data_IF_115168805384
#
_entry.id   IF_115168805384
#
_cell.length_a   1.000
_cell.length_b   1.000
_cell.length_c   1.000
_cell.angle_alpha   90.00
_cell.angle_beta   90.00
_cell.angle_gamma   90.00
#
_symmetry.space_group_name_H-M   'P 1'
#
loop_
_entity.id
_entity.type
_entity.pdbx_description
1 polymer ?
2 non-polymer ?
3 non-polymer ?
4 water ?
#
# COMPACT_ATOMS: atom_id res chain seq x y z
N UNK A 4 -8.93 -9.22 30.11
CA UNK A 4 -8.87 -8.52 31.43
C UNK A 4 -7.53 -7.89 31.81
N UNK A 5 -6.42 -8.60 31.64
CA UNK A 5 -5.09 -8.00 31.88
C UNK A 5 -4.80 -6.94 30.85
N UNK A 6 -5.14 -7.23 29.60
CA UNK A 6 -4.94 -6.34 28.44
C UNK A 6 -6.13 -5.40 28.17
N UNK A 7 -5.93 -4.41 27.33
CA UNK A 7 -6.94 -3.40 27.12
C UNK A 7 -7.91 -3.84 26.05
N UNK A 8 -9.16 -3.45 26.20
CA UNK A 8 -10.17 -3.84 25.24
C UNK A 8 -9.87 -3.41 23.81
N UNK A 9 -9.10 -2.33 23.64
CA UNK A 9 -8.77 -1.86 22.31
C UNK A 9 -8.12 -3.00 21.46
N UNK A 10 -7.58 -4.01 22.14
CA UNK A 10 -6.94 -5.15 21.48
C UNK A 10 -7.91 -6.26 21.07
N UNK A 11 -9.23 -6.13 21.34
CA UNK A 11 -10.23 -7.15 21.01
C UNK A 11 -10.41 -7.34 19.49
N UNK A 12 -10.18 -8.55 18.99
CA UNK A 12 -10.35 -8.80 17.57
C UNK A 12 -9.06 -8.66 16.78
N UNK A 13 -8.49 -7.47 16.85
CA UNK A 13 -7.31 -7.12 16.09
C UNK A 13 -6.06 -7.99 16.31
N UNK A 14 -6.15 -9.03 17.13
CA UNK A 14 -4.90 -9.70 17.53
C UNK A 14 -4.40 -10.69 16.49
N UNK A 15 -5.30 -11.12 15.61
CA UNK A 15 -4.91 -12.07 14.59
C UNK A 15 -4.28 -11.49 13.33
N UNK A 16 -3.10 -11.99 13.03
CA UNK A 16 -2.26 -11.50 11.93
C UNK A 16 -1.92 -12.56 10.90
N UNK A 17 -2.63 -12.56 9.79
CA UNK A 17 -2.47 -13.56 8.72
C UNK A 17 -1.06 -13.71 8.18
N UNK A 18 -0.28 -12.63 8.27
CA UNK A 18 1.10 -12.60 7.78
C UNK A 18 1.86 -13.83 8.28
N UNK A 19 2.73 -13.64 9.28
CA UNK A 19 3.33 -14.75 10.06
C UNK A 19 2.92 -16.27 9.79
N UNK A 20 1.64 -16.66 9.77
CA UNK A 20 1.27 -18.08 9.49
C UNK A 20 1.77 -18.53 8.13
N UNK A 21 1.74 -17.61 7.19
CA UNK A 21 1.99 -17.97 5.81
C UNK A 21 3.49 -17.87 5.58
N UNK A 22 4.09 -16.73 5.94
CA UNK A 22 5.53 -16.53 5.73
C UNK A 22 6.37 -17.38 6.70
N UNK A 23 5.74 -18.43 7.24
CA UNK A 23 6.42 -19.48 8.01
C UNK A 23 6.15 -20.86 7.37
N UNK A 24 5.02 -21.02 6.69
CA UNK A 24 4.82 -22.17 5.84
C UNK A 24 5.72 -22.07 4.60
N UNK A 25 6.01 -20.84 4.16
CA UNK A 25 6.93 -20.56 3.05
C UNK A 25 8.34 -21.04 3.34
N UNK A 26 8.82 -20.72 4.54
CA UNK A 26 10.20 -21.05 4.95
C UNK A 26 10.45 -22.54 5.16
N UNK A 27 9.38 -23.31 5.32
CA UNK A 27 9.54 -24.76 5.35
C UNK A 27 9.34 -25.46 3.99
N UNK A 28 9.62 -24.77 2.88
CA UNK A 28 9.62 -25.34 1.51
C UNK A 28 10.63 -24.65 0.64
N UNK A 29 10.97 -25.29 -0.48
CA UNK A 29 11.77 -24.64 -1.50
C UNK A 29 10.78 -23.93 -2.45
N UNK A 30 10.85 -22.59 -2.43
CA UNK A 30 9.81 -21.71 -2.98
C UNK A 30 10.44 -20.56 -3.72
N UNK A 31 9.75 -20.11 -4.75
CA UNK A 31 10.03 -18.79 -5.28
C UNK A 31 9.04 -17.85 -4.57
N UNK A 32 9.57 -16.87 -3.84
CA UNK A 32 8.73 -16.03 -3.00
C UNK A 32 8.13 -14.78 -3.63
N UNK A 33 6.84 -14.86 -3.93
CA UNK A 33 6.15 -13.77 -4.63
C UNK A 33 5.02 -13.09 -3.83
N UNK A 34 4.98 -13.37 -2.53
CA UNK A 34 3.98 -12.79 -1.63
C UNK A 34 4.56 -11.66 -0.83
N UNK A 35 5.85 -11.45 -0.99
CA UNK A 35 6.58 -10.42 -0.26
C UNK A 35 6.38 -9.03 -0.90
N UNK A 36 5.91 -8.04 -0.14
CA UNK A 36 5.75 -6.70 -0.71
C UNK A 36 7.02 -5.86 -0.71
N UNK A 37 8.15 -6.43 -1.05
CA UNK A 37 9.41 -5.69 -1.07
C UNK A 37 10.35 -6.25 -2.19
N UNK A 38 11.23 -5.42 -2.77
CA UNK A 38 12.15 -5.93 -3.77
C UNK A 38 13.16 -6.94 -3.18
N UNK A 39 13.77 -7.75 -4.02
CA UNK A 39 14.86 -8.61 -3.57
C UNK A 39 16.09 -8.30 -4.42
N UNK A 40 16.17 -7.03 -4.83
CA UNK A 40 17.37 -6.53 -5.49
C UNK A 40 17.70 -5.33 -4.65
N UNK A 41 18.86 -4.69 -4.82
CA UNK A 41 19.23 -3.53 -3.97
C UNK A 41 18.43 -2.28 -4.30
N UNK A 42 18.39 -1.32 -3.36
CA UNK A 42 17.87 0.02 -3.64
C UNK A 42 18.78 0.65 -4.69
N UNK A 43 18.42 1.77 -5.33
CA UNK A 43 19.35 2.37 -6.30
C UNK A 43 20.57 2.87 -5.53
N UNK A 44 21.70 2.90 -6.21
CA UNK A 44 22.98 3.36 -5.65
C UNK A 44 22.93 4.71 -4.94
N UNK A 45 22.19 5.68 -5.47
CA UNK A 45 22.31 7.02 -4.91
C UNK A 45 21.67 7.05 -3.53
N UNK A 46 20.76 6.10 -3.26
CA UNK A 46 20.02 6.10 -2.00
C UNK A 46 20.81 5.31 -0.93
N UNK A 47 21.31 4.11 -1.27
CA UNK A 47 22.23 3.42 -0.40
C UNK A 47 23.36 4.40 0.00
N UNK A 48 23.97 5.01 -0.99
CA UNK A 48 25.05 5.93 -0.72
C UNK A 48 24.59 7.07 0.19
N UNK A 49 23.36 7.54 0.04
CA UNK A 49 22.84 8.56 0.95
C UNK A 49 22.80 8.05 2.39
N UNK A 50 22.40 6.80 2.59
CA UNK A 50 22.44 6.21 3.90
C UNK A 50 23.91 6.22 4.35
N UNK A 51 24.76 5.49 3.61
CA UNK A 51 26.23 5.55 3.85
C UNK A 51 26.72 6.97 4.25
N UNK A 52 26.35 8.02 3.52
CA UNK A 52 26.76 9.39 3.93
C UNK A 52 26.24 9.90 5.31
N UNK A 53 24.98 9.64 5.63
CA UNK A 53 24.39 10.08 6.90
C UNK A 53 24.97 9.33 8.13
N UNK A 54 25.35 8.05 7.95
CA UNK A 54 26.03 7.33 9.05
C UNK A 54 27.56 7.53 9.10
N UNK A 55 28.14 8.30 8.16
CA UNK A 55 29.57 8.61 8.22
C UNK A 55 29.91 10.11 8.12
N UNK A 56 28.91 10.98 8.30
CA UNK A 56 29.11 12.42 8.21
C UNK A 56 29.17 13.10 9.57
N UNK A 57 28.45 14.21 9.69
CA UNK A 57 28.51 14.99 10.92
C UNK A 57 28.06 14.04 12.04
N UNK A 58 28.96 13.67 12.94
CA UNK A 58 28.68 12.71 14.03
C UNK A 58 27.39 13.01 14.87
N UNK A 59 26.94 14.28 14.85
CA UNK A 59 25.76 14.69 15.59
C UNK A 59 24.50 14.11 14.99
N UNK A 60 24.62 13.67 13.76
CA UNK A 60 23.57 12.89 13.17
C UNK A 60 23.26 11.55 13.89
N UNK A 61 24.13 11.12 14.79
CA UNK A 61 23.82 9.95 15.62
C UNK A 61 22.88 10.28 16.76
N UNK A 62 22.73 11.57 17.03
CA UNK A 62 21.87 12.05 18.08
C UNK A 62 20.46 12.46 17.60
N UNK A 63 19.61 12.73 18.57
CA UNK A 63 18.24 13.23 18.33
C UNK A 63 18.15 14.33 17.27
N UNK A 64 17.16 14.22 16.39
CA UNK A 64 16.75 15.32 15.56
C UNK A 64 15.41 15.88 16.06
N UNK A 65 14.79 16.75 15.26
CA UNK A 65 13.56 17.41 15.67
C UNK A 65 12.39 16.42 15.70
N UNK A 66 11.46 16.72 16.59
CA UNK A 66 10.40 15.79 16.92
C UNK A 66 9.52 15.41 15.70
N UNK A 67 9.18 16.41 14.89
CA UNK A 67 8.25 16.23 13.78
C UNK A 67 8.96 16.02 12.48
N UNK A 68 10.25 15.81 12.53
CA UNK A 68 10.96 15.53 11.30
C UNK A 68 12.33 16.14 11.24
N UNK A 69 13.24 15.43 10.61
CA UNK A 69 14.54 16.00 10.34
C UNK A 69 14.36 17.16 9.35
N UNK A 70 14.75 18.38 9.73
CA UNK A 70 14.42 19.56 8.90
C UNK A 70 14.83 19.50 7.39
N UNK A 71 16.03 19.09 7.01
CA UNK A 71 16.30 18.80 5.59
C UNK A 71 15.29 17.86 4.97
N UNK A 72 14.75 16.91 5.73
CA UNK A 72 13.74 16.05 5.12
C UNK A 72 12.38 16.75 5.02
N UNK A 73 11.98 17.54 6.01
CA UNK A 73 10.69 18.20 5.93
C UNK A 73 10.76 19.29 4.87
N UNK A 74 11.95 19.91 4.69
CA UNK A 74 12.23 20.88 3.61
C UNK A 74 11.98 20.30 2.25
N UNK A 75 12.62 19.17 1.92
CA UNK A 75 12.39 18.56 0.60
C UNK A 75 10.94 18.01 0.43
N UNK A 76 10.36 17.52 1.53
CA UNK A 76 8.98 17.04 1.46
C UNK A 76 8.04 18.20 1.08
N UNK A 77 8.00 19.28 1.87
CA UNK A 77 7.28 20.52 1.52
C UNK A 77 7.48 20.95 0.07
N UNK A 78 8.74 21.02 -0.37
CA UNK A 78 9.08 21.56 -1.68
C UNK A 78 8.61 20.69 -2.84
N UNK A 79 9.08 19.45 -2.88
CA UNK A 79 8.75 18.50 -3.95
C UNK A 79 7.27 18.16 -3.99
N UNK A 80 6.75 17.75 -2.83
CA UNK A 80 5.34 17.43 -2.74
C UNK A 80 4.41 18.61 -2.91
N UNK A 81 4.84 19.79 -2.43
CA UNK A 81 4.11 21.03 -2.67
C UNK A 81 3.96 21.19 -4.17
N UNK A 82 5.06 21.05 -4.89
CA UNK A 82 4.99 21.20 -6.32
C UNK A 82 4.09 20.15 -6.99
N UNK A 83 4.13 18.88 -6.53
CA UNK A 83 3.40 17.81 -7.19
C UNK A 83 1.93 17.93 -6.91
N UNK A 84 1.58 18.32 -5.69
CA UNK A 84 0.20 18.51 -5.28
C UNK A 84 -0.36 19.86 -5.73
N UNK A 85 0.51 20.76 -6.18
CA UNK A 85 0.16 22.16 -6.37
C UNK A 85 -0.27 22.80 -5.08
N UNK A 86 0.46 22.61 -3.98
CA UNK A 86 0.04 23.18 -2.72
C UNK A 86 1.18 23.88 -1.96
N UNK A 87 0.82 24.98 -1.29
CA UNK A 87 1.72 25.62 -0.37
C UNK A 87 1.82 24.72 0.86
N UNK A 88 2.90 23.95 0.92
CA UNK A 88 3.17 23.12 2.10
C UNK A 88 4.25 23.69 3.01
N UNK A 89 3.86 24.07 4.23
CA UNK A 89 4.81 24.50 5.27
C UNK A 89 5.40 23.28 6.03
N UNK A 90 6.71 23.09 6.08
CA UNK A 90 7.26 21.84 6.60
C UNK A 90 6.89 21.64 8.05
N UNK A 91 6.74 22.74 8.79
CA UNK A 91 6.57 22.65 10.23
C UNK A 91 5.12 22.48 10.62
N UNK A 92 4.20 22.88 9.75
CA UNK A 92 2.78 22.81 10.09
C UNK A 92 2.05 21.76 9.23
N UNK A 93 2.67 21.30 8.17
CA UNK A 93 1.99 20.43 7.20
C UNK A 93 2.62 19.09 6.89
N UNK A 94 3.77 18.77 7.52
CA UNK A 94 4.55 17.56 7.26
C UNK A 94 4.93 16.87 8.57
N UNK A 95 4.73 15.56 8.65
CA UNK A 95 5.15 14.80 9.84
C UNK A 95 5.87 13.55 9.35
N UNK A 96 7.11 13.37 9.78
CA UNK A 96 7.80 12.14 9.43
C UNK A 96 7.46 11.04 10.48
N UNK A 97 7.22 9.84 9.98
CA UNK A 97 6.62 8.78 10.79
C UNK A 97 7.36 7.47 10.52
N UNK A 98 7.16 6.48 11.40
CA UNK A 98 7.78 5.18 11.18
C UNK A 98 7.07 4.47 10.04
N UNK A 99 7.56 4.74 8.83
CA UNK A 99 6.98 4.27 7.59
C UNK A 99 5.55 4.72 7.37
N UNK A 100 5.04 4.47 6.18
CA UNK A 100 3.64 4.76 5.94
C UNK A 100 2.71 4.08 6.94
N UNK A 101 3.10 2.89 7.43
CA UNK A 101 2.38 2.14 8.49
C UNK A 101 2.21 3.00 9.77
N UNK A 102 3.31 3.55 10.27
CA UNK A 102 3.26 4.43 11.43
C UNK A 102 2.43 5.66 11.17
N UNK A 103 2.43 6.12 9.91
CA UNK A 103 1.65 7.30 9.48
C UNK A 103 0.13 7.05 9.59
N UNK A 104 -0.33 5.95 9.01
CA UNK A 104 -1.71 5.48 9.13
C UNK A 104 -2.08 5.41 10.58
N UNK A 105 -1.19 4.82 11.40
CA UNK A 105 -1.54 4.51 12.76
C UNK A 105 -1.77 5.85 13.44
N UNK A 106 -0.80 6.76 13.24
CA UNK A 106 -0.87 8.13 13.81
C UNK A 106 -2.22 8.75 13.38
N UNK A 107 -2.49 8.77 12.07
CA UNK A 107 -3.73 9.31 11.58
C UNK A 107 -4.97 8.72 12.31
N UNK A 108 -5.13 7.37 12.28
CA UNK A 108 -6.24 6.71 12.98
C UNK A 108 -6.33 7.07 14.49
N UNK A 109 -5.19 7.09 15.19
CA UNK A 109 -5.24 7.44 16.62
C UNK A 109 -5.65 8.88 16.86
N UNK A 110 -5.43 9.73 15.85
CA UNK A 110 -5.69 11.16 16.02
C UNK A 110 -7.17 11.44 15.83
N UNK A 111 -7.77 10.73 14.88
CA UNK A 111 -9.09 11.11 14.40
C UNK A 111 -10.21 10.19 14.73
N UNK A 112 -9.93 8.89 14.90
CA UNK A 112 -11.02 7.91 15.07
C UNK A 112 -11.30 7.63 16.55
N UNK A 113 -12.57 7.64 16.91
CA UNK A 113 -13.01 7.63 18.32
C UNK A 113 -14.22 6.68 18.37
N UNK A 114 -14.57 6.20 19.57
CA UNK A 114 -15.75 5.33 19.74
C UNK A 114 -16.95 5.89 19.01
N UNK A 115 -17.45 5.15 18.03
CA UNK A 115 -18.60 5.63 17.30
C UNK A 115 -18.29 5.93 15.86
N UNK A 116 -17.10 6.45 15.60
CA UNK A 116 -16.84 6.96 14.30
C UNK A 116 -16.77 5.82 13.30
N UNK A 117 -17.27 6.07 12.09
CA UNK A 117 -17.28 5.07 11.09
C UNK A 117 -16.14 5.43 10.18
N UNK A 118 -15.49 4.44 9.55
CA UNK A 118 -14.38 4.71 8.67
C UNK A 118 -14.72 3.91 7.45
N UNK A 119 -14.88 4.58 6.30
CA UNK A 119 -15.22 3.85 5.10
C UNK A 119 -13.94 3.30 4.52
N UNK A 120 -13.91 1.99 4.35
CA UNK A 120 -12.77 1.25 3.82
C UNK A 120 -13.20 0.57 2.53
N UNK A 121 -12.40 0.67 1.47
CA UNK A 121 -12.77 0.21 0.15
C UNK A 121 -12.03 -1.06 -0.04
N UNK A 122 -12.77 -2.16 -0.32
CA UNK A 122 -12.17 -3.47 -0.57
C UNK A 122 -11.83 -3.61 -2.05
N UNK A 123 -10.81 -4.40 -2.41
CA UNK A 123 -9.85 -5.00 -1.47
C UNK A 123 -8.97 -3.95 -0.77
N UNK A 124 -8.78 -4.10 0.54
CA UNK A 124 -8.02 -3.14 1.34
C UNK A 124 -6.76 -3.68 1.96
N UNK A 125 -5.70 -2.89 1.95
CA UNK A 125 -4.53 -3.17 2.77
C UNK A 125 -5.00 -3.52 4.17
N UNK A 126 -4.54 -4.64 4.70
CA UNK A 126 -5.31 -5.28 5.76
C UNK A 126 -5.35 -4.48 7.03
N UNK A 127 -4.37 -3.67 7.26
CA UNK A 127 -4.35 -2.96 8.51
C UNK A 127 -5.40 -1.86 8.66
N UNK A 128 -6.05 -1.44 7.60
CA UNK A 128 -7.02 -0.36 7.79
C UNK A 128 -8.05 -0.80 8.80
N UNK A 129 -8.44 -2.07 8.74
CA UNK A 129 -9.53 -2.47 9.59
C UNK A 129 -9.12 -2.54 11.09
N UNK A 130 -8.11 -3.33 11.43
CA UNK A 130 -7.74 -3.40 12.84
C UNK A 130 -7.35 -2.02 13.41
N UNK A 131 -6.82 -1.11 12.62
CA UNK A 131 -6.35 0.19 13.19
C UNK A 131 -7.55 0.99 13.58
N UNK A 132 -8.55 0.97 12.70
CA UNK A 132 -9.85 1.55 12.97
C UNK A 132 -10.42 0.95 14.25
N UNK A 133 -10.41 -0.38 14.33
CA UNK A 133 -10.97 -1.10 15.47
C UNK A 133 -10.26 -0.75 16.79
N UNK A 134 -8.91 -0.69 16.79
CA UNK A 134 -8.17 -0.31 18.00
C UNK A 134 -8.51 1.11 18.48
N UNK A 135 -9.04 1.90 17.55
CA UNK A 135 -9.31 3.30 17.79
C UNK A 135 -10.79 3.45 18.22
N UNK A 136 -11.54 2.35 18.22
CA UNK A 136 -12.93 2.35 18.65
C UNK A 136 -13.89 2.54 17.50
N UNK A 137 -13.39 2.64 16.26
CA UNK A 137 -14.23 3.00 15.15
C UNK A 137 -14.96 1.77 14.65
N UNK A 138 -15.75 1.97 13.62
CA UNK A 138 -16.53 0.93 13.05
C UNK A 138 -16.25 0.92 11.57
N UNK A 139 -15.57 -0.09 11.08
CA UNK A 139 -15.26 -0.08 9.66
C UNK A 139 -16.57 -0.16 8.90
N UNK A 140 -16.68 0.60 7.83
CA UNK A 140 -17.82 0.43 6.96
C UNK A 140 -17.16 0.14 5.64
N UNK A 141 -17.57 -0.97 5.02
CA UNK A 141 -16.96 -1.49 3.80
C UNK A 141 -17.71 -1.10 2.54
N UNK A 142 -16.96 -0.92 1.45
CA UNK A 142 -17.51 -0.85 0.12
C UNK A 142 -16.60 -1.65 -0.78
N UNK A 143 -17.16 -2.28 -1.79
CA UNK A 143 -16.32 -3.12 -2.62
C UNK A 143 -16.14 -2.50 -3.97
N UNK A 144 -14.90 -2.46 -4.43
CA UNK A 144 -14.63 -2.34 -5.84
C UNK A 144 -15.17 -3.64 -6.50
N UNK A 145 -15.99 -3.50 -7.53
CA UNK A 145 -16.61 -4.61 -8.23
C UNK A 145 -15.97 -4.62 -9.63
N UNK A 146 -15.46 -5.76 -10.11
CA UNK A 146 -14.90 -5.85 -11.47
C UNK A 146 -15.97 -5.72 -12.55
N UNK A 147 -15.64 -5.09 -13.69
CA UNK A 147 -16.59 -4.86 -14.77
C UNK A 147 -16.94 -6.13 -15.55
N UNK A 148 -17.88 -6.03 -16.52
CA UNK A 148 -18.22 -7.21 -17.32
C UNK A 148 -17.29 -7.31 -18.55
N UNK A 152 -12.36 -9.97 -24.45
CA UNK A 152 -11.13 -10.31 -23.75
C UNK A 152 -11.18 -11.60 -22.93
N UNK A 153 -10.44 -11.62 -21.81
CA UNK A 153 -10.32 -12.76 -20.85
C UNK A 153 -9.40 -12.37 -19.64
N UNK A 154 -8.20 -11.84 -19.95
CA UNK A 154 -7.37 -11.06 -19.02
C UNK A 154 -8.10 -9.81 -18.58
N UNK A 155 -8.18 -9.60 -17.27
CA UNK A 155 -8.80 -8.40 -16.73
C UNK A 155 -7.92 -7.15 -16.61
N UNK A 156 -8.53 -6.10 -16.09
CA UNK A 156 -7.84 -4.86 -15.85
C UNK A 156 -8.35 -4.23 -14.55
N UNK A 157 -7.38 -3.76 -13.75
CA UNK A 157 -7.65 -3.13 -12.47
C UNK A 157 -8.55 -1.95 -12.58
N UNK A 158 -8.41 -1.19 -13.67
CA UNK A 158 -9.17 0.04 -13.84
C UNK A 158 -10.62 -0.27 -14.17
N UNK A 159 -10.93 -1.52 -14.48
CA UNK A 159 -12.33 -1.87 -14.63
C UNK A 159 -13.04 -2.24 -13.37
N UNK A 160 -12.31 -2.33 -12.27
CA UNK A 160 -12.92 -2.51 -10.99
C UNK A 160 -13.53 -1.19 -10.60
N UNK A 161 -14.85 -1.20 -10.40
CA UNK A 161 -15.63 0.03 -10.32
C UNK A 161 -16.03 0.37 -8.89
N UNK A 162 -15.98 1.64 -8.56
CA UNK A 162 -16.51 2.15 -7.31
C UNK A 162 -17.94 2.65 -7.59
N UNK A 163 -18.96 1.82 -7.38
CA UNK A 163 -20.33 2.22 -7.70
C UNK A 163 -20.77 3.52 -7.00
N UNK A 164 -21.03 4.62 -7.73
CA UNK A 164 -21.30 5.88 -7.02
C UNK A 164 -22.46 5.78 -6.02
N UNK A 165 -23.52 5.04 -6.34
CA UNK A 165 -24.70 5.02 -5.47
C UNK A 165 -24.40 4.27 -4.18
N UNK A 166 -23.73 3.13 -4.33
CA UNK A 166 -23.31 2.26 -3.24
C UNK A 166 -22.36 3.00 -2.31
N UNK A 167 -21.38 3.70 -2.90
CA UNK A 167 -20.48 4.52 -2.12
C UNK A 167 -21.16 5.61 -1.29
N UNK A 168 -21.99 6.44 -1.95
CA UNK A 168 -22.81 7.49 -1.27
C UNK A 168 -23.64 6.93 -0.12
N UNK A 169 -24.25 5.75 -0.32
CA UNK A 169 -25.01 5.11 0.76
C UNK A 169 -24.23 4.78 2.05
N UNK A 170 -22.93 4.48 1.95
CA UNK A 170 -22.06 4.21 3.09
C UNK A 170 -21.92 5.38 4.04
N UNK A 171 -22.04 6.61 3.55
CA UNK A 171 -21.89 7.79 4.41
C UNK A 171 -23.06 8.01 5.35
N UNK A 172 -22.76 8.10 6.64
CA UNK A 172 -23.74 8.60 7.61
C UNK A 172 -23.19 9.83 8.35
N UNK A 173 -23.91 10.28 9.35
CA UNK A 173 -23.44 11.41 10.11
C UNK A 173 -22.30 11.00 11.05
N UNK A 174 -22.09 9.69 11.18
CA UNK A 174 -21.04 9.13 12.01
C UNK A 174 -19.74 8.81 11.26
N UNK A 175 -19.69 9.07 9.95
CA UNK A 175 -18.46 8.91 9.17
C UNK A 175 -17.44 9.95 9.57
N UNK A 176 -16.32 9.52 10.16
CA UNK A 176 -15.20 10.42 10.36
C UNK A 176 -14.26 10.51 9.16
N UNK A 177 -13.94 9.37 8.56
CA UNK A 177 -12.84 9.27 7.58
C UNK A 177 -13.11 8.24 6.47
N UNK A 178 -12.54 8.45 5.30
CA UNK A 178 -12.54 7.42 4.28
C UNK A 178 -11.09 7.08 3.95
N UNK A 179 -10.79 5.80 3.90
CA UNK A 179 -9.42 5.44 3.63
C UNK A 179 -9.30 5.17 2.15
N UNK A 180 -8.54 6.00 1.44
CA UNK A 180 -8.32 5.83 -0.01
C UNK A 180 -6.91 5.37 -0.23
N UNK A 181 -6.74 4.30 -0.98
CA UNK A 181 -5.40 3.80 -1.18
C UNK A 181 -5.12 3.73 -2.67
N UNK A 182 -4.24 4.59 -3.19
CA UNK A 182 -3.98 4.61 -4.63
C UNK A 182 -2.51 4.99 -4.91
N UNK A 183 -1.85 4.22 -5.77
CA UNK A 183 -2.42 3.00 -6.33
C UNK A 183 -2.79 1.97 -5.23
N UNK A 184 -3.76 1.10 -5.51
CA UNK A 184 -4.29 0.14 -4.55
C UNK A 184 -3.46 -1.14 -4.38
N UNK A 185 -3.20 -1.48 -3.11
CA UNK A 185 -2.72 -2.81 -2.65
C UNK A 185 -3.96 -3.55 -2.17
N UNK A 186 -4.26 -4.76 -2.70
CA UNK A 186 -3.45 -5.54 -3.64
C UNK A 186 -3.86 -5.50 -5.13
N UNK A 187 -4.88 -4.71 -5.48
CA UNK A 187 -5.45 -4.71 -6.84
C UNK A 187 -4.56 -4.08 -7.90
N UNK A 188 -3.85 -3.02 -7.52
CA UNK A 188 -3.08 -2.22 -8.45
C UNK A 188 -3.95 -1.23 -9.23
N UNK A 189 -5.19 -0.98 -8.78
CA UNK A 189 -6.02 0.11 -9.30
C UNK A 189 -5.35 1.48 -9.10
N UNK A 190 -5.37 2.27 -10.16
CA UNK A 190 -4.91 3.64 -10.08
C UNK A 190 -6.19 4.44 -10.25
N UNK A 191 -6.65 5.05 -9.18
CA UNK A 191 -7.86 5.84 -9.21
C UNK A 191 -7.84 6.92 -10.27
N UNK A 192 -8.86 6.93 -11.13
CA UNK A 192 -9.03 7.96 -12.17
C UNK A 192 -9.31 9.30 -11.53
N UNK A 193 -9.28 10.37 -12.32
CA UNK A 193 -9.67 11.66 -11.81
C UNK A 193 -11.17 11.68 -11.46
N UNK A 194 -12.00 11.20 -12.39
CA UNK A 194 -13.42 11.08 -12.09
C UNK A 194 -13.71 10.35 -10.73
N UNK A 195 -13.02 9.23 -10.50
CA UNK A 195 -13.15 8.47 -9.25
C UNK A 195 -12.79 9.27 -8.05
N UNK A 196 -11.61 9.89 -8.11
CA UNK A 196 -11.22 10.90 -7.11
C UNK A 196 -12.24 12.00 -6.88
N UNK A 197 -12.82 12.53 -7.95
CA UNK A 197 -13.80 13.59 -7.81
C UNK A 197 -15.05 13.12 -7.12
N UNK A 198 -15.41 11.88 -7.43
CA UNK A 198 -16.52 11.19 -6.80
C UNK A 198 -16.31 11.19 -5.31
N UNK A 199 -15.15 10.64 -4.89
CA UNK A 199 -14.76 10.52 -3.48
C UNK A 199 -14.64 11.90 -2.87
N UNK A 200 -13.94 12.82 -3.53
CA UNK A 200 -13.84 14.20 -3.01
C UNK A 200 -15.24 14.75 -2.74
N UNK A 201 -16.09 14.56 -3.73
CA UNK A 201 -17.41 15.14 -3.71
C UNK A 201 -18.15 14.81 -2.42
N UNK A 202 -18.28 13.53 -2.14
CA UNK A 202 -18.91 13.13 -0.88
C UNK A 202 -18.18 13.61 0.40
N UNK A 203 -16.86 13.71 0.33
CA UNK A 203 -16.10 14.04 1.51
C UNK A 203 -16.41 15.48 1.96
N UNK A 204 -16.41 16.40 0.96
CA UNK A 204 -16.83 17.79 1.13
C UNK A 204 -18.26 17.82 1.60
N UNK A 205 -19.14 17.12 0.91
CA UNK A 205 -20.53 17.09 1.30
C UNK A 205 -20.80 16.69 2.73
N UNK A 206 -20.15 15.64 3.25
CA UNK A 206 -20.53 15.08 4.57
C UNK A 206 -19.54 15.43 5.61
N UNK A 207 -18.47 16.06 5.11
CA UNK A 207 -17.50 16.69 5.95
C UNK A 207 -16.72 15.59 6.68
N UNK A 208 -15.84 14.98 5.90
CA UNK A 208 -15.23 13.72 6.25
C UNK A 208 -13.78 13.81 5.81
N UNK A 209 -12.88 13.19 6.56
CA UNK A 209 -11.48 13.37 6.26
C UNK A 209 -11.12 12.27 5.30
N UNK A 210 -10.21 12.51 4.38
CA UNK A 210 -9.81 11.45 3.49
C UNK A 210 -8.36 11.09 3.76
N UNK A 211 -8.19 10.05 4.59
CA UNK A 211 -6.87 9.45 4.80
C UNK A 211 -6.58 8.73 3.51
N UNK A 212 -5.48 9.14 2.87
CA UNK A 212 -5.15 8.63 1.59
C UNK A 212 -3.74 8.10 1.58
N UNK A 213 -3.65 6.78 1.37
CA UNK A 213 -2.41 6.05 1.41
C UNK A 213 -1.81 6.02 0.01
N UNK A 214 -0.82 6.87 -0.26
CA UNK A 214 -0.22 6.92 -1.62
C UNK A 214 1.21 6.38 -1.65
N UNK A 215 1.49 5.40 -0.78
CA UNK A 215 2.81 4.76 -0.78
C UNK A 215 3.23 4.30 -2.19
N UNK A 216 2.29 3.92 -3.05
CA UNK A 216 2.75 3.46 -4.38
C UNK A 216 2.83 4.51 -5.46
N UNK A 217 2.62 5.77 -5.07
CA UNK A 217 2.66 6.93 -5.97
C UNK A 217 3.48 6.70 -7.24
N UNK A 218 4.73 6.24 -7.12
CA UNK A 218 5.62 6.22 -8.28
C UNK A 218 5.55 4.96 -9.09
N UNK A 219 4.92 3.92 -8.57
CA UNK A 219 4.83 2.67 -9.33
C UNK A 219 3.52 2.77 -10.07
N UNK A 220 3.57 3.43 -11.22
CA UNK A 220 2.43 3.52 -12.15
C UNK A 220 2.94 3.13 -13.52
N UNK A 221 2.09 2.44 -14.27
CA UNK A 221 2.48 1.81 -15.53
C UNK A 221 1.60 2.26 -16.72
N UNK A 222 1.97 1.86 -17.94
CA UNK A 222 1.07 2.01 -19.09
C UNK A 222 0.61 3.48 -19.24
N UNK A 223 1.46 4.42 -18.88
CA UNK A 223 1.07 5.80 -19.01
C UNK A 223 -0.02 6.29 -18.06
N UNK A 224 -0.52 5.46 -17.15
CA UNK A 224 -1.50 5.95 -16.16
C UNK A 224 -0.83 6.93 -15.22
N UNK A 225 -1.59 7.85 -14.65
CA UNK A 225 -1.04 9.05 -14.04
C UNK A 225 -1.41 8.96 -12.54
N UNK A 226 -0.44 9.06 -11.62
CA UNK A 226 -0.84 9.14 -10.21
C UNK A 226 -1.41 10.51 -9.86
N UNK A 227 -2.68 10.59 -9.47
CA UNK A 227 -3.28 11.86 -9.01
C UNK A 227 -3.61 11.80 -7.50
N UNK A 228 -3.32 12.88 -6.75
CA UNK A 228 -3.59 12.99 -5.35
C UNK A 228 -4.94 13.65 -5.05
N UNK A 229 -5.88 12.95 -4.42
CA UNK A 229 -7.14 13.61 -4.04
C UNK A 229 -6.92 15.02 -3.39
N UNK A 230 -5.76 15.26 -2.78
CA UNK A 230 -5.48 16.51 -2.01
C UNK A 230 -5.24 17.68 -2.92
N UNK A 231 -4.89 17.42 -4.18
CA UNK A 231 -4.69 18.50 -5.14
C UNK A 231 -6.03 19.02 -5.77
N UNK A 232 -7.10 18.23 -5.58
CA UNK A 232 -8.47 18.55 -5.97
C UNK A 232 -8.99 19.76 -5.21
N UNK A 233 -9.78 20.59 -5.90
CA UNK A 233 -10.31 21.82 -5.31
C UNK A 233 -10.92 21.56 -3.96
N UNK A 234 -10.52 22.38 -2.97
CA UNK A 234 -11.15 22.36 -1.65
C UNK A 234 -10.76 21.19 -0.76
N UNK A 235 -9.89 20.32 -1.31
CA UNK A 235 -9.59 19.02 -0.71
C UNK A 235 -8.45 19.08 0.34
N UNK A 236 -7.37 19.78 0.06
CA UNK A 236 -6.32 19.93 1.04
C UNK A 236 -6.86 20.12 2.47
N UNK A 237 -7.90 20.90 2.65
CA UNK A 237 -8.37 21.22 4.00
C UNK A 237 -8.92 19.99 4.75
N UNK A 238 -8.98 18.86 4.06
CA UNK A 238 -9.65 17.64 4.56
C UNK A 238 -9.00 16.32 4.06
N UNK A 239 -7.77 16.38 3.56
CA UNK A 239 -7.04 15.18 3.17
C UNK A 239 -5.80 14.97 4.05
N UNK A 240 -5.46 13.71 4.35
CA UNK A 240 -4.13 13.35 4.84
C UNK A 240 -3.49 12.42 3.82
N UNK A 241 -2.28 12.79 3.42
CA UNK A 241 -1.61 12.14 2.32
C UNK A 241 -0.37 11.49 2.93
N UNK A 242 -0.27 10.17 2.78
CA UNK A 242 0.73 9.40 3.45
C UNK A 242 1.63 8.94 2.35
N UNK A 243 2.92 8.79 2.64
CA UNK A 243 3.86 8.23 1.67
C UNK A 243 4.91 7.47 2.45
N UNK A 244 5.73 6.72 1.70
CA UNK A 244 6.72 5.83 2.27
C UNK A 244 8.00 5.85 1.48
N UNK A 245 9.11 6.13 2.19
CA UNK A 245 10.43 6.05 1.54
C UNK A 245 10.73 4.68 0.95
N UNK A 246 10.27 3.64 1.65
CA UNK A 246 10.54 2.29 1.25
C UNK A 246 10.00 1.92 -0.09
N UNK A 247 8.74 2.25 -0.40
CA UNK A 247 8.20 1.94 -1.72
C UNK A 247 8.72 2.98 -2.75
N UNK A 248 9.14 4.14 -2.27
CA UNK A 248 9.64 5.16 -3.12
C UNK A 248 11.03 4.77 -3.61
N UNK A 249 11.91 4.29 -2.73
CA UNK A 249 13.32 4.06 -3.11
C UNK A 249 13.74 2.60 -3.02
N UNK A 250 12.76 1.69 -3.06
CA UNK A 250 12.99 0.26 -2.88
C UNK A 250 13.83 -0.07 -1.65
N UNK A 251 13.53 0.57 -0.54
CA UNK A 251 14.28 0.32 0.69
C UNK A 251 13.28 0.16 1.86
N UNK A 252 12.56 -0.96 1.88
CA UNK A 252 11.45 -1.11 2.81
C UNK A 252 11.89 -1.21 4.26
N UNK A 253 13.10 -1.70 4.50
CA UNK A 253 13.61 -1.71 5.85
C UNK A 253 14.12 -0.37 6.26
N UNK A 254 13.88 0.69 5.53
CA UNK A 254 14.32 1.97 6.09
C UNK A 254 13.20 2.46 7.02
N UNK A 255 11.95 2.06 6.72
CA UNK A 255 10.77 2.41 7.53
C UNK A 255 10.81 3.87 7.88
N UNK A 256 10.79 4.70 6.83
CA UNK A 256 10.53 6.13 6.95
C UNK A 256 9.27 6.36 6.11
N UNK A 257 8.39 7.20 6.63
CA UNK A 257 7.22 7.62 5.87
C UNK A 257 6.92 9.01 6.36
N UNK A 258 5.88 9.63 5.82
CA UNK A 258 5.45 10.97 6.18
C UNK A 258 3.95 11.07 5.93
N UNK A 259 3.31 12.02 6.61
CA UNK A 259 1.96 12.50 6.28
C UNK A 259 2.04 14.02 5.95
N UNK A 260 1.44 14.40 4.83
CA UNK A 260 1.18 15.83 4.50
C UNK A 260 -0.26 16.07 4.72
N UNK A 261 -0.59 17.24 5.21
CA UNK A 261 -1.98 17.61 5.43
C UNK A 261 -2.08 18.96 6.13
N UNK A 262 -3.28 19.50 6.26
CA UNK A 262 -3.47 20.85 6.79
C UNK A 262 -3.28 20.96 8.28
N UNK A 263 -2.69 22.06 8.73
CA UNK A 263 -2.38 22.23 10.15
C UNK A 263 -3.51 21.85 11.13
N UNK A 264 -4.76 22.17 10.82
CA UNK A 264 -5.83 21.93 11.79
C UNK A 264 -6.08 20.44 12.00
N UNK A 265 -5.76 19.62 10.99
CA UNK A 265 -5.72 18.17 11.17
C UNK A 265 -4.38 17.72 11.75
N UNK A 266 -3.26 18.04 11.06
CA UNK A 266 -1.94 17.61 11.52
C UNK A 266 -1.63 17.93 12.99
N UNK A 267 -2.13 19.01 13.56
CA UNK A 267 -1.84 19.23 14.95
C UNK A 267 -2.27 18.05 15.84
N UNK A 268 -3.33 17.32 15.45
CA UNK A 268 -3.65 16.09 16.18
C UNK A 268 -2.71 14.90 15.96
N UNK A 269 -2.34 14.69 14.69
CA UNK A 269 -1.31 13.72 14.33
C UNK A 269 -0.02 13.91 15.11
N UNK A 270 0.36 15.18 15.28
CA UNK A 270 1.53 15.59 16.05
C UNK A 270 1.38 15.23 17.55
N UNK A 271 0.18 15.40 18.13
CA UNK A 271 -0.04 15.01 19.53
C UNK A 271 0.17 13.51 19.67
N UNK A 272 -0.41 12.75 18.77
CA UNK A 272 -0.21 11.31 18.84
C UNK A 272 1.28 11.02 18.69
N UNK A 273 1.92 11.63 17.69
CA UNK A 273 3.33 11.41 17.49
C UNK A 273 4.14 11.72 18.75
N UNK A 274 3.90 12.88 19.37
CA UNK A 274 4.71 13.27 20.51
C UNK A 274 4.49 12.45 21.76
N UNK A 275 3.38 11.72 21.79
CA UNK A 275 3.03 10.84 22.90
C UNK A 275 3.19 9.32 22.56
N UNK A 276 3.83 9.04 21.42
CA UNK A 276 4.04 7.68 20.99
C UNK A 276 5.51 7.41 20.67
N UNK A 277 6.00 7.92 19.54
CA UNK A 277 7.43 7.77 19.23
C UNK A 277 8.31 9.03 19.55
N UNK A 278 7.72 10.21 19.43
CA UNK A 278 8.44 11.46 19.67
C UNK A 278 9.52 11.84 18.63
N UNK A 279 10.57 11.03 18.49
CA UNK A 279 11.47 11.22 17.35
C UNK A 279 11.51 10.00 16.43
N UNK A 280 11.73 10.24 15.15
CA UNK A 280 12.10 9.22 14.24
C UNK A 280 13.61 9.17 14.23
N UNK A 281 14.21 8.02 13.86
CA UNK A 281 15.67 7.95 13.78
C UNK A 281 16.14 9.04 12.83
N UNK A 282 17.27 9.63 13.18
CA UNK A 282 17.90 10.67 12.41
C UNK A 282 18.52 10.27 11.05
N UNK A 283 19.31 9.20 11.00
CA UNK A 283 20.06 9.01 9.77
C UNK A 283 19.21 8.53 8.58
N UNK A 284 18.29 7.61 8.80
CA UNK A 284 17.34 7.27 7.76
C UNK A 284 16.75 8.55 7.15
N UNK A 285 16.36 9.51 8.00
CA UNK A 285 15.73 10.73 7.51
C UNK A 285 16.68 11.46 6.57
N UNK A 286 17.91 11.63 7.02
CA UNK A 286 18.97 12.18 6.19
C UNK A 286 19.08 11.43 4.87
N UNK A 287 19.10 10.09 4.89
CA UNK A 287 19.22 9.37 3.62
C UNK A 287 18.03 9.69 2.70
N UNK A 288 16.83 9.72 3.28
CA UNK A 288 15.66 9.96 2.47
C UNK A 288 15.68 11.43 1.92
N UNK A 289 16.20 12.39 2.70
CA UNK A 289 16.16 13.79 2.27
C UNK A 289 17.05 13.96 1.11
N UNK A 290 18.17 13.25 1.16
CA UNK A 290 19.14 13.37 0.10
C UNK A 290 18.65 12.62 -1.14
N UNK A 291 17.81 11.60 -0.94
CA UNK A 291 17.39 10.80 -2.09
C UNK A 291 16.29 11.53 -2.88
N UNK A 292 15.50 12.32 -2.17
CA UNK A 292 14.48 13.14 -2.79
C UNK A 292 15.12 14.32 -3.51
N UNK A 293 16.13 14.90 -2.87
CA UNK A 293 16.94 15.94 -3.50
C UNK A 293 17.48 15.45 -4.84
N UNK A 294 17.99 14.22 -4.88
CA UNK A 294 18.53 13.69 -6.12
C UNK A 294 17.42 13.47 -7.13
N UNK A 295 16.22 13.10 -6.66
CA UNK A 295 15.15 12.80 -7.57
C UNK A 295 14.47 14.05 -8.13
N UNK A 296 14.49 15.12 -7.33
CA UNK A 296 13.88 16.38 -7.76
C UNK A 296 14.82 17.05 -8.74
N UNK A 297 16.10 17.13 -8.40
CA UNK A 297 17.12 17.59 -9.33
C UNK A 297 16.81 17.04 -10.70
N UNK A 298 16.61 15.72 -10.82
CA UNK A 298 16.42 14.99 -12.09
C UNK A 298 14.96 14.67 -12.46
N UNK A 299 14.05 15.43 -11.87
CA UNK A 299 12.64 15.20 -12.13
C UNK A 299 12.28 15.09 -13.64
N UNK A 300 11.49 14.08 -13.99
CA UNK A 300 11.13 13.78 -15.40
C UNK A 300 12.25 13.25 -16.29
N UNK A 301 13.49 13.30 -15.82
CA UNK A 301 14.56 13.01 -16.73
C UNK A 301 14.72 11.54 -17.01
N UNK A 302 15.15 11.21 -18.22
CA UNK A 302 15.45 9.81 -18.57
C UNK A 302 16.19 9.04 -17.47
N UNK A 303 17.05 9.76 -16.75
CA UNK A 303 17.91 9.14 -15.76
C UNK A 303 17.39 9.25 -14.30
N UNK A 304 16.22 9.83 -14.11
CA UNK A 304 15.63 9.90 -12.78
C UNK A 304 15.15 8.48 -12.45
N UNK A 305 15.25 8.08 -11.17
CA UNK A 305 14.71 6.80 -10.69
C UNK A 305 13.19 6.71 -10.88
N UNK A 306 12.47 7.79 -10.63
CA UNK A 306 11.03 7.77 -10.87
C UNK A 306 10.63 7.57 -12.35
N UNK A 307 11.60 7.71 -13.28
CA UNK A 307 11.36 7.31 -14.68
C UNK A 307 11.82 5.87 -14.97
N UNK A 308 13.08 5.53 -14.71
CA UNK A 308 13.54 4.19 -15.09
C UNK A 308 12.90 3.07 -14.33
N UNK A 309 12.73 3.24 -13.02
CA UNK A 309 12.21 2.13 -12.17
C UNK A 309 10.84 1.60 -12.59
N UNK A 310 9.82 2.47 -12.71
CA UNK A 310 8.52 2.06 -13.29
C UNK A 310 8.66 1.37 -14.64
N UNK A 311 9.50 1.85 -15.54
CA UNK A 311 9.68 1.14 -16.80
C UNK A 311 10.19 -0.29 -16.58
N UNK A 312 11.22 -0.43 -15.72
CA UNK A 312 11.75 -1.76 -15.43
C UNK A 312 10.69 -2.68 -14.80
N UNK A 313 9.91 -2.12 -13.89
CA UNK A 313 9.00 -2.92 -13.14
C UNK A 313 7.77 -3.18 -13.99
N UNK A 314 7.49 -2.30 -14.93
CA UNK A 314 6.46 -2.54 -15.92
C UNK A 314 6.87 -3.74 -16.76
N UNK A 315 8.17 -3.92 -17.00
CA UNK A 315 8.62 -5.07 -17.76
C UNK A 315 8.41 -6.36 -17.00
N UNK A 316 8.78 -6.35 -15.70
CA UNK A 316 8.58 -7.46 -14.76
C UNK A 316 7.10 -7.82 -14.63
N UNK A 317 6.28 -6.80 -14.59
CA UNK A 317 4.86 -7.01 -14.55
C UNK A 317 4.43 -7.77 -15.80
N UNK A 318 4.77 -7.22 -16.97
CA UNK A 318 4.39 -7.79 -18.27
C UNK A 318 4.82 -9.26 -18.30
N UNK A 319 6.02 -9.53 -17.79
CA UNK A 319 6.65 -10.84 -17.77
C UNK A 319 5.83 -11.82 -16.94
N UNK A 320 5.62 -11.46 -15.65
CA UNK A 320 4.72 -12.22 -14.80
C UNK A 320 3.33 -12.49 -15.42
N UNK A 321 2.71 -11.45 -16.01
CA UNK A 321 1.40 -11.62 -16.61
C UNK A 321 1.46 -12.79 -17.62
N UNK A 322 2.51 -12.81 -18.45
CA UNK A 322 2.53 -13.80 -19.50
C UNK A 322 2.72 -15.18 -18.92
N UNK A 323 3.63 -15.27 -17.95
CA UNK A 323 4.00 -16.53 -17.32
C UNK A 323 2.83 -17.17 -16.61
N UNK A 324 2.09 -16.40 -15.85
CA UNK A 324 1.04 -17.00 -15.03
C UNK A 324 -0.17 -17.40 -15.87
N UNK A 325 -0.39 -16.65 -16.95
CA UNK A 325 -1.49 -16.83 -17.89
C UNK A 325 -1.49 -18.23 -18.46
N UNK A 326 -0.34 -18.58 -19.02
CA UNK A 326 -0.17 -19.88 -19.61
C UNK A 326 0.21 -20.74 -18.43
N UNK A 327 -0.82 -21.15 -17.72
CA UNK A 327 -0.78 -22.16 -16.66
C UNK A 327 -2.15 -22.12 -16.03
N UNK A 328 -3.02 -21.25 -16.54
CA UNK A 328 -4.43 -21.33 -16.19
C UNK A 328 -4.90 -20.16 -15.35
N UNK A 329 -3.96 -19.47 -14.72
CA UNK A 329 -4.23 -18.29 -13.92
C UNK A 329 -4.73 -17.14 -14.81
N UNK A 330 -5.70 -16.37 -14.32
CA UNK A 330 -6.26 -15.27 -15.10
C UNK A 330 -5.84 -13.93 -14.48
N UNK A 331 -4.70 -13.36 -14.89
CA UNK A 331 -4.19 -12.12 -14.31
C UNK A 331 -5.10 -10.87 -14.47
N UNK A 332 -5.08 -9.96 -13.49
CA UNK A 332 -5.72 -8.67 -13.64
C UNK A 332 -4.59 -7.66 -13.79
N UNK A 333 -4.52 -7.01 -14.95
CA UNK A 333 -3.36 -6.21 -15.21
C UNK A 333 -3.58 -5.06 -14.29
N UNK A 334 -2.57 -4.77 -13.47
CA UNK A 334 -2.54 -3.57 -12.62
C UNK A 334 -2.04 -2.30 -13.35
N UNK A 335 -2.62 -1.16 -13.02
CA UNK A 335 -2.05 0.11 -13.50
C UNK A 335 -0.97 0.61 -12.56
N UNK A 336 -0.85 0.00 -11.38
CA UNK A 336 0.20 0.41 -10.46
C UNK A 336 0.46 -0.54 -9.32
N UNK A 337 1.24 -0.08 -8.36
CA UNK A 337 1.62 -0.86 -7.18
C UNK A 337 2.62 -1.93 -7.54
N UNK A 338 3.02 -2.73 -6.54
CA UNK A 338 4.02 -3.79 -6.69
C UNK A 338 3.38 -5.08 -7.15
N UNK A 339 2.06 -5.08 -7.25
CA UNK A 339 1.27 -6.30 -7.21
C UNK A 339 0.36 -6.47 -8.39
N UNK A 340 0.16 -7.71 -8.78
CA UNK A 340 -1.01 -7.99 -9.60
C UNK A 340 -1.77 -9.08 -8.90
N UNK A 341 -3.10 -9.12 -9.03
CA UNK A 341 -3.83 -10.29 -8.53
C UNK A 341 -4.23 -11.20 -9.70
N UNK A 342 -4.32 -12.51 -9.49
CA UNK A 342 -4.90 -13.40 -10.52
C UNK A 342 -6.13 -14.12 -10.06
N UNK A 343 -7.10 -14.19 -10.96
CA UNK A 343 -8.33 -14.91 -10.74
C UNK A 343 -8.02 -16.40 -10.76
N UNK A 344 -8.47 -17.15 -9.77
CA UNK A 344 -8.22 -18.59 -9.77
C UNK A 344 -9.54 -19.36 -9.94
N UNK A 345 -10.58 -18.66 -10.40
CA UNK A 345 -11.91 -19.26 -10.42
C UNK A 345 -11.89 -20.59 -11.15
N UNK A 346 -11.05 -20.69 -12.19
CA UNK A 346 -10.88 -21.92 -12.98
C UNK A 346 -10.38 -23.09 -12.12
N UNK A 347 -9.31 -22.89 -11.36
CA UNK A 347 -8.83 -23.92 -10.42
C UNK A 347 -9.87 -24.35 -9.37
N UNK A 348 -10.82 -23.47 -9.05
CA UNK A 348 -11.83 -23.71 -8.02
C UNK A 348 -12.84 -24.72 -8.54
N UNK A 349 -13.10 -24.69 -9.84
CA UNK A 349 -13.97 -25.65 -10.50
C UNK A 349 -13.21 -26.98 -10.74
N UNK A 350 -12.15 -26.93 -11.55
CA UNK A 350 -11.10 -27.95 -11.63
C UNK A 350 -10.72 -28.74 -10.33
N UNK A 351 -10.90 -28.17 -9.14
CA UNK A 351 -10.19 -28.68 -7.95
C UNK A 351 -10.83 -28.33 -6.58
N UNK A 352 -12.16 -28.31 -6.48
CA UNK A 352 -12.86 -27.58 -5.40
C UNK A 352 -12.57 -27.98 -3.98
N UNK A 353 -12.20 -29.23 -3.74
CA UNK A 353 -11.99 -29.64 -2.37
C UNK A 353 -10.53 -29.59 -2.12
N UNK A 354 -10.11 -28.85 -1.11
CA UNK A 354 -8.69 -28.81 -0.80
C UNK A 354 -8.46 -28.91 0.69
N UNK A 355 -7.37 -29.57 1.06
CA UNK A 355 -6.86 -29.51 2.43
C UNK A 355 -6.86 -28.07 2.99
N UNK A 356 -7.79 -27.81 3.89
CA UNK A 356 -7.79 -26.58 4.64
C UNK A 356 -8.89 -26.56 5.67
N UNK A 357 -8.58 -26.02 6.86
CA UNK A 357 -9.53 -25.91 7.98
C UNK A 357 -10.98 -25.58 7.56
N UNK A 358 -11.79 -25.23 8.54
CA UNK A 358 -13.23 -25.33 8.35
C UNK A 358 -13.79 -23.96 8.00
N UNK A 359 -14.39 -23.85 6.80
CA UNK A 359 -14.75 -22.55 6.23
C UNK A 359 -13.58 -21.57 6.18
N UNK A 360 -12.43 -22.10 5.79
CA UNK A 360 -11.30 -21.32 5.35
C UNK A 360 -11.71 -20.94 3.91
N UNK A 361 -11.59 -19.66 3.50
CA UNK A 361 -11.92 -19.31 2.10
C UNK A 361 -11.03 -20.06 1.09
N UNK A 362 -11.52 -20.32 -0.13
CA UNK A 362 -10.75 -21.08 -1.12
C UNK A 362 -9.33 -20.60 -1.37
N UNK A 363 -9.17 -19.30 -1.58
CA UNK A 363 -7.86 -18.77 -1.95
C UNK A 363 -6.78 -19.10 -0.91
N UNK A 364 -7.14 -19.09 0.37
CA UNK A 364 -6.20 -19.43 1.42
C UNK A 364 -5.73 -20.91 1.31
N UNK A 365 -6.69 -21.81 1.18
CA UNK A 365 -6.47 -23.24 0.94
C UNK A 365 -5.69 -23.49 -0.37
N UNK A 366 -6.01 -22.72 -1.41
CA UNK A 366 -5.25 -22.77 -2.66
C UNK A 366 -3.80 -22.31 -2.48
N UNK A 367 -3.57 -21.19 -1.83
CA UNK A 367 -2.21 -20.72 -1.68
C UNK A 367 -1.35 -21.77 -0.93
N UNK A 368 -1.88 -22.36 0.16
CA UNK A 368 -1.20 -23.47 0.86
C UNK A 368 -0.83 -24.59 -0.12
N UNK A 369 -1.82 -25.04 -0.92
CA UNK A 369 -1.64 -26.12 -1.92
C UNK A 369 -0.45 -25.83 -2.85
N UNK A 370 -0.58 -24.76 -3.64
CA UNK A 370 0.51 -24.21 -4.41
C UNK A 370 1.88 -24.12 -3.73
N UNK A 371 1.97 -23.71 -2.46
CA UNK A 371 3.26 -23.57 -1.76
C UNK A 371 3.95 -24.92 -1.61
N UNK A 372 3.14 -25.92 -1.21
CA UNK A 372 3.59 -27.30 -0.99
C UNK A 372 4.00 -27.95 -2.32
N UNK A 373 3.06 -28.04 -3.25
CA UNK A 373 3.23 -28.82 -4.48
C UNK A 373 4.04 -28.17 -5.61
N UNK A 374 3.82 -26.88 -5.85
CA UNK A 374 4.27 -26.24 -7.06
C UNK A 374 5.41 -25.23 -6.82
N UNK A 375 5.76 -25.04 -5.56
CA UNK A 375 6.88 -24.20 -5.18
C UNK A 375 6.72 -22.69 -5.36
N UNK A 376 5.48 -22.18 -5.28
CA UNK A 376 5.27 -20.74 -5.46
C UNK A 376 4.49 -20.04 -4.31
N UNK A 377 4.99 -18.90 -3.82
CA UNK A 377 4.23 -18.08 -2.84
C UNK A 377 3.38 -16.97 -3.48
N UNK A 378 2.08 -16.95 -3.15
CA UNK A 378 1.23 -15.78 -3.34
C UNK A 378 0.58 -15.50 -2.00
N UNK A 379 -0.36 -14.54 -1.96
CA UNK A 379 -1.03 -14.15 -0.73
C UNK A 379 -2.49 -14.25 -1.08
N UNK A 380 -3.34 -14.87 -0.26
CA UNK A 380 -4.76 -14.96 -0.61
C UNK A 380 -5.33 -13.57 -0.52
N UNK A 381 -6.06 -13.15 -1.54
CA UNK A 381 -6.71 -11.86 -1.53
C UNK A 381 -7.78 -11.67 -0.43
N UNK A 382 -8.37 -12.75 0.05
CA UNK A 382 -9.42 -12.68 1.04
C UNK A 382 -8.92 -12.06 2.36
N UNK A 383 -7.60 -12.00 2.56
CA UNK A 383 -7.11 -11.33 3.76
C UNK A 383 -7.35 -9.84 3.62
N UNK A 384 -7.69 -9.38 2.42
CA UNK A 384 -8.01 -7.96 2.22
C UNK A 384 -9.48 -7.69 2.02
N UNK A 385 -10.35 -8.60 2.47
CA UNK A 385 -11.78 -8.34 2.52
C UNK A 385 -12.30 -8.46 3.92
N UNK A 386 -13.34 -7.69 4.22
CA UNK A 386 -14.03 -7.88 5.48
C UNK A 386 -14.44 -9.36 5.57
N UNK A 387 -14.55 -9.89 6.78
CA UNK A 387 -14.84 -11.32 6.98
C UNK A 387 -16.16 -11.76 6.28
N UNK A 388 -17.25 -11.03 6.45
CA UNK A 388 -18.47 -11.35 5.69
C UNK A 388 -18.34 -11.37 4.16
N UNK A 389 -17.26 -10.87 3.56
CA UNK A 389 -17.18 -10.80 2.08
C UNK A 389 -16.16 -11.79 1.50
N UNK A 390 -15.47 -12.47 2.40
CA UNK A 390 -14.47 -13.46 2.01
C UNK A 390 -15.09 -14.63 1.25
N UNK A 391 -16.31 -15.06 1.62
CA UNK A 391 -16.93 -16.14 0.87
C UNK A 391 -17.12 -15.72 -0.59
N UNK A 392 -17.72 -14.55 -0.80
CA UNK A 392 -17.88 -14.10 -2.17
C UNK A 392 -16.55 -13.78 -2.90
N UNK A 393 -15.53 -13.31 -2.19
CA UNK A 393 -14.27 -12.90 -2.86
C UNK A 393 -13.13 -13.80 -2.46
N UNK A 394 -13.32 -15.09 -2.66
CA UNK A 394 -12.31 -16.11 -2.30
C UNK A 394 -11.55 -16.66 -3.48
N UNK A 395 -11.71 -16.05 -4.65
CA UNK A 395 -11.05 -16.57 -5.86
C UNK A 395 -9.89 -15.76 -6.40
N UNK A 396 -9.28 -14.88 -5.61
CA UNK A 396 -8.13 -14.17 -6.13
C UNK A 396 -6.91 -14.41 -5.28
N UNK A 397 -5.75 -14.41 -5.90
CA UNK A 397 -4.50 -14.47 -5.14
C UNK A 397 -3.55 -13.40 -5.65
N UNK A 398 -2.57 -13.02 -4.82
CA UNK A 398 -1.83 -11.78 -5.07
C UNK A 398 -0.35 -12.03 -5.26
N UNK A 399 0.17 -11.57 -6.41
CA UNK A 399 1.61 -11.73 -6.71
C UNK A 399 2.36 -10.41 -6.70
N UNK A 400 3.61 -10.50 -6.27
CA UNK A 400 4.51 -9.36 -6.30
C UNK A 400 5.54 -9.54 -7.44
N UNK A 401 5.52 -8.65 -8.43
CA UNK A 401 6.38 -8.76 -9.62
C UNK A 401 7.60 -7.83 -9.47
N UNK A 402 7.70 -7.12 -8.35
CA UNK A 402 8.88 -6.28 -8.13
C UNK A 402 10.01 -7.20 -7.68
N UNK A 403 10.71 -7.77 -8.67
CA UNK A 403 11.67 -8.82 -8.37
C UNK A 403 12.90 -8.78 -9.28
N UNK A 404 13.98 -9.38 -8.82
CA UNK A 404 15.14 -9.65 -9.64
C UNK A 404 14.80 -10.64 -10.77
N UNK A 405 15.57 -10.57 -11.86
CA UNK A 405 15.34 -11.42 -13.02
C UNK A 405 15.65 -12.90 -12.74
N UNK A 406 16.65 -13.12 -11.91
CA UNK A 406 16.91 -14.44 -11.37
C UNK A 406 15.65 -15.03 -10.69
N UNK A 407 14.79 -14.16 -10.14
CA UNK A 407 13.57 -14.64 -9.45
C UNK A 407 12.47 -14.97 -10.45
N UNK A 408 12.33 -14.12 -11.48
CA UNK A 408 11.39 -14.38 -12.57
C UNK A 408 11.78 -15.66 -13.31
N UNK A 409 13.08 -15.84 -13.51
CA UNK A 409 13.62 -17.08 -14.03
C UNK A 409 13.17 -18.29 -13.21
N UNK A 410 13.40 -18.23 -11.89
CA UNK A 410 13.13 -19.38 -11.03
C UNK A 410 11.64 -19.67 -11.00
N UNK A 411 10.85 -18.60 -11.09
CA UNK A 411 9.41 -18.68 -11.13
C UNK A 411 8.98 -19.47 -12.37
N UNK A 412 9.53 -19.10 -13.52
CA UNK A 412 9.26 -19.78 -14.78
C UNK A 412 9.64 -21.26 -14.69
N UNK A 413 10.79 -21.56 -14.09
CA UNK A 413 11.17 -22.93 -13.79
C UNK A 413 10.05 -23.65 -13.05
N UNK A 414 9.58 -23.04 -11.95
CA UNK A 414 8.46 -23.61 -11.16
C UNK A 414 7.22 -23.81 -12.02
N UNK A 415 6.93 -22.82 -12.85
CA UNK A 415 5.75 -22.76 -13.70
C UNK A 415 5.74 -23.78 -14.84
N UNK A 416 6.92 -24.08 -15.39
CA UNK A 416 7.04 -25.11 -16.40
C UNK A 416 6.94 -26.53 -15.83
N UNK A 417 7.59 -26.78 -14.68
CA UNK A 417 7.43 -28.05 -13.95
C UNK A 417 5.92 -28.28 -13.71
N UNK A 418 5.23 -27.21 -13.36
CA UNK A 418 3.80 -27.26 -13.16
C UNK A 418 3.10 -27.67 -14.45
N UNK A 419 3.40 -26.95 -15.54
CA UNK A 419 2.72 -27.09 -16.84
C UNK A 419 2.47 -28.54 -17.26
N UNK A 420 3.50 -29.37 -17.15
CA UNK A 420 3.39 -30.83 -17.22
C UNK A 420 2.40 -31.45 -16.19
N UNK A 421 1.16 -30.94 -16.16
CA UNK A 421 0.03 -31.57 -15.42
C UNK A 421 -1.30 -31.08 -16.02
#
# INVERSE_FOLDING_TARGET
MAKQLQARRLDGIDYNPWVEFVKLASEHDVVNLGQGFPDFPPPDFAVEAFQHAVSGDFMLNQYTKTFGYPPLTKILASFFGELLGQEIDPLRNVLVTVGGYGALFTAFQALVDEGDEVIIIEPFFDCYEPMTMMAGGRPVFVSLKPGPIQNGELGSSSNWQLDPMELAGKFTSRTKALVLNTPNNPLGKVFSREELELVASLCQQHDVVCITDEVYQWMVYDGHQHISIASLPGMWERTLTIGSAGKTFSATGWKVGWVLGPDHIMKHLRTVHQNSVFHCPTQSQAAVAESFEREQLLFRQPSSYFVQFPQAMQRCRDHMIRSLQSVGLKPLIPQGSYFLITDISDFKRKMPDLPGAVDEPYDRRFVKWMIKNKGLVAIPVSIFYSVPHQKHFDHYIRFCFVKDEATLQAMDEKLRKWKVEL
#
